data_IF_501957074906
#
_entry.id   IF_501957074906
#
_cell.length_a   1.000
_cell.length_b   1.000
_cell.length_c   1.000
_cell.angle_alpha   90.00
_cell.angle_beta   90.00
_cell.angle_gamma   90.00
#
_symmetry.space_group_name_H-M   'P 1'
#
loop_
_entity.id
_entity.type
_entity.pdbx_description
1 polymer ?
#
# COMPACT_ATOMS: atom_id res chain seq x y z
N UNK A 1 0.79 -3.44 50.73
CA UNK A 1 1.95 -3.91 49.86
C UNK A 1 1.77 -2.74 48.63
N UNK A 2 2.71 -3.12 48.08
CA UNK A 2 4.03 -2.16 47.60
C UNK A 2 3.58 -1.86 46.50
N UNK A 3 3.65 -0.79 46.02
CA UNK A 3 3.96 -0.21 44.45
C UNK A 3 5.79 -0.14 44.21
N UNK A 4 6.01 -1.54 43.30
CA UNK A 4 7.25 -1.11 43.20
C UNK A 4 7.22 -0.64 41.67
N UNK A 5 7.78 0.46 41.53
CA UNK A 5 7.98 1.02 40.52
C UNK A 5 9.58 0.76 40.26
N UNK A 6 9.90 -0.64 39.60
CA UNK A 6 11.66 -0.44 40.22
C UNK A 6 11.82 0.01 38.71
N UNK A 7 12.70 1.06 38.99
CA UNK A 7 13.81 1.79 38.30
C UNK A 7 14.75 1.24 38.70
N UNK A 8 15.29 0.84 37.57
CA UNK A 8 16.67 0.09 37.53
C UNK A 8 17.21 0.58 35.92
N UNK A 9 18.20 1.21 35.61
CA UNK A 9 19.61 1.35 34.66
C UNK A 9 19.31 1.72 33.38
N UNK A 10 18.89 2.67 33.01
CA UNK A 10 19.71 3.72 31.95
C UNK A 10 20.95 3.32 31.86
N UNK A 11 21.28 1.98 31.13
CA UNK A 11 22.88 1.77 30.72
C UNK A 11 23.31 2.04 29.42
N UNK A 12 23.71 3.93 29.21
CA UNK A 12 23.95 4.84 28.17
C UNK A 12 25.00 4.13 28.11
N UNK A 13 25.40 3.16 26.91
CA UNK A 13 26.44 2.80 26.27
C UNK A 13 26.52 2.15 25.18
N UNK A 14 26.01 2.91 23.88
CA UNK A 14 26.16 2.57 22.52
C UNK A 14 26.73 4.00 22.21
N UNK A 15 27.76 4.41 21.87
CA UNK A 15 28.11 5.11 20.96
C UNK A 15 28.20 4.65 19.77
N UNK A 16 27.21 5.86 18.94
CA UNK A 16 27.26 5.62 17.46
C UNK A 16 26.25 6.38 16.58
N UNK A 17 26.69 8.34 16.89
CA UNK A 17 25.96 9.29 16.21
C UNK A 17 25.29 8.54 14.64
N UNK A 18 24.11 8.18 14.70
CA UNK A 18 23.19 8.50 13.41
C UNK A 18 21.75 7.94 13.34
N UNK A 19 21.33 7.52 14.83
CA UNK A 19 20.21 7.03 14.56
C UNK A 19 18.82 7.86 15.36
N UNK A 20 18.88 8.66 15.30
CA UNK A 20 17.62 9.93 15.77
C UNK A 20 17.34 10.18 14.29
N UNK A 21 17.37 9.99 13.72
CA UNK A 21 16.62 10.07 12.31
C UNK A 21 15.41 9.00 11.23
N UNK A 22 15.87 8.46 12.16
CA UNK A 22 14.56 7.11 11.64
C UNK A 22 13.88 7.02 12.73
N UNK A 23 12.29 6.97 12.98
CA UNK A 23 11.45 6.87 13.50
C UNK A 23 11.10 5.17 12.07
N UNK A 24 12.26 4.37 12.79
CA UNK A 24 12.42 3.12 12.29
C UNK A 24 11.52 2.62 11.01
N UNK A 25 12.03 2.29 10.08
CA UNK A 25 11.37 2.34 8.75
C UNK A 25 10.33 0.91 8.53
N UNK A 26 10.97 0.45 9.79
CA UNK A 26 10.43 -1.32 10.35
C UNK A 26 8.50 -0.79 10.64
N UNK A 27 9.08 0.02 11.90
CA UNK A 27 7.44 0.54 12.42
C UNK A 27 6.70 1.47 11.72
N UNK A 28 6.67 1.42 10.37
CA UNK A 28 6.12 2.67 9.27
C UNK A 28 5.38 0.55 8.56
N UNK A 29 6.46 0.99 8.38
CA UNK A 29 6.22 -0.82 7.19
C UNK A 29 5.48 -1.83 8.33
N UNK A 30 5.46 -1.87 9.39
CA UNK A 30 4.54 -3.04 10.11
C UNK A 30 2.90 -2.08 10.70
N UNK A 31 3.32 -0.73 10.52
CA UNK A 31 2.12 0.19 10.53
C UNK A 31 0.83 -0.17 9.60
N UNK A 32 1.65 -0.44 8.38
CA UNK A 32 0.79 -0.68 7.22
C UNK A 32 0.69 -1.65 7.04
N UNK A 33 1.01 -2.68 7.21
CA UNK A 33 0.85 -3.60 6.90
C UNK A 33 -0.18 -4.36 7.86
N UNK A 34 -0.38 -4.03 9.12
CA UNK A 34 -1.34 -4.07 10.10
C UNK A 34 -2.53 -2.99 9.55
N UNK A 35 -2.44 -1.89 9.26
CA UNK A 35 -3.65 -1.05 8.18
C UNK A 35 -4.01 -1.74 6.91
N UNK A 36 -3.27 -2.46 5.68
CA UNK A 36 -3.76 -3.54 5.07
C UNK A 36 -4.45 -4.31 5.39
N UNK A 37 -4.11 -4.84 6.43
CA UNK A 37 -4.80 -5.93 7.45
C UNK A 37 -6.51 -5.51 7.37
N UNK A 38 -6.33 -4.62 8.30
CA UNK A 38 -7.56 -4.16 8.39
C UNK A 38 -8.31 -3.29 7.62
N UNK A 39 -7.68 -2.64 6.64
CA UNK A 39 -8.56 -2.72 5.32
C UNK A 39 -9.48 -3.76 4.60
N UNK A 40 -8.86 -4.92 4.40
CA UNK A 40 -9.21 -6.06 3.81
C UNK A 40 -10.36 -6.38 4.69
N UNK A 41 -10.35 -6.64 5.79
CA UNK A 41 -11.51 -7.21 6.47
C UNK A 41 -12.51 -6.21 6.69
N UNK A 42 -12.52 -5.48 5.90
CA UNK A 42 -13.87 -4.29 6.16
C UNK A 42 -14.18 -4.36 4.45
N UNK A 43 -13.28 -4.61 3.99
CA UNK A 43 -13.79 -4.81 2.46
C UNK A 43 -14.27 -6.13 2.11
N UNK A 44 -13.77 -7.16 2.70
CA UNK A 44 -15.01 -7.71 2.55
C UNK A 44 -16.03 -8.22 3.06
N UNK A 45 -16.36 -6.90 4.05
CA UNK A 45 -17.60 -6.71 5.01
C UNK A 45 -18.54 -6.42 4.05
N UNK A 46 -18.01 -5.17 2.96
CA UNK A 46 -18.55 -4.04 2.40
C UNK A 46 -18.93 -4.62 1.13
N UNK A 47 -18.20 -5.57 0.66
CA UNK A 47 -18.34 -6.44 -0.45
C UNK A 47 -19.09 -7.31 -0.14
N UNK A 48 -19.94 -8.11 1.08
CA UNK A 48 -20.50 -8.78 1.20
C UNK A 48 -22.42 -8.10 1.27
N UNK A 49 -21.76 -6.85 2.02
CA UNK A 49 -23.30 -5.67 1.59
C UNK A 49 -23.45 -5.41 -0.30
N UNK A 50 -22.81 -5.16 -0.93
CA UNK A 50 -22.73 -4.67 -2.36
C UNK A 50 -23.08 -5.69 -2.65
N UNK A 51 -22.85 -7.37 -2.58
CA UNK A 51 -23.11 -8.41 -3.75
C UNK A 51 -25.03 -8.39 -3.80
N UNK A 52 -25.47 -7.97 -2.37
CA UNK A 52 -26.91 -7.99 -2.49
C UNK A 52 -27.90 -6.94 -2.88
N UNK A 53 -27.10 -5.93 -3.62
CA UNK A 53 -27.40 -4.54 -4.18
C UNK A 53 -28.08 -5.06 -5.65
N UNK A 54 -29.01 -5.74 -6.27
CA UNK A 54 -30.18 -6.17 -6.82
C UNK A 54 -29.90 -4.47 -7.88
N UNK A 55 -29.47 -4.57 -9.29
CA UNK A 55 -29.90 -3.92 -9.99
C UNK A 55 -29.08 -3.63 -11.37
N UNK A 56 -28.34 -4.40 -11.89
CA UNK A 56 -27.90 -4.33 -13.47
C UNK A 56 -28.74 -4.10 -14.08
N UNK A 57 -28.76 -2.78 -14.98
CA UNK A 57 -29.63 -1.90 -15.88
C UNK A 57 -28.69 -2.68 -16.79
N UNK A 58 -28.58 -3.28 -18.08
CA UNK A 58 -28.35 -3.86 -19.16
C UNK A 58 -27.41 -2.59 -20.11
N UNK A 59 -27.74 -1.11 -20.21
CA UNK A 59 -26.91 -0.36 -20.39
C UNK A 59 -25.83 -0.12 -19.74
N UNK A 60 -25.36 -0.44 -18.58
CA UNK A 60 -24.18 -0.45 -17.19
C UNK A 60 -23.38 -1.33 -17.91
N UNK A 61 -23.84 -2.01 -18.33
CA UNK A 61 -22.49 -3.30 -18.38
C UNK A 61 -21.98 -3.28 -19.67
N UNK A 62 -23.11 -2.73 -20.65
CA UNK A 62 -22.10 -2.45 -22.17
C UNK A 62 -21.20 -1.52 -21.81
N UNK A 63 -21.64 -0.28 -21.60
CA UNK A 63 -20.77 1.25 -21.23
C UNK A 63 -19.68 0.73 -20.44
N UNK A 64 -19.46 0.15 -18.77
CA UNK A 64 -18.95 -0.35 -18.10
C UNK A 64 -17.79 -1.36 -19.53
N UNK A 65 -18.06 -2.22 -19.96
CA UNK A 65 -17.40 -3.10 -20.68
C UNK A 65 -16.75 -2.14 -22.05
N UNK A 66 -17.54 -1.48 -22.67
CA UNK A 66 -16.77 0.03 -23.40
C UNK A 66 -15.08 0.23 -22.66
N UNK A 67 -15.99 0.94 -21.35
CA UNK A 67 -14.67 1.76 -20.63
C UNK A 67 -13.51 0.98 -19.93
N UNK A 68 -13.69 -0.30 -19.85
CA UNK A 68 -12.67 -1.11 -19.36
C UNK A 68 -12.01 -1.71 -20.91
N UNK A 69 -12.35 -1.72 -21.74
CA UNK A 69 -11.31 -2.31 -22.65
C UNK A 69 -10.45 -0.75 -23.27
N UNK A 70 -11.15 0.23 -23.16
CA UNK A 70 -10.71 1.52 -23.37
C UNK A 70 -9.48 1.82 -22.25
N UNK A 71 -9.52 1.60 -21.21
CA UNK A 71 -9.00 1.64 -20.03
C UNK A 71 -7.88 0.83 -20.20
N UNK A 72 -7.79 -0.65 -20.23
CA UNK A 72 -6.71 -1.64 -20.37
C UNK A 72 -6.01 -1.12 -21.57
N UNK A 73 -6.74 -0.84 -22.92
CA UNK A 73 -5.53 -0.34 -24.28
C UNK A 73 -5.00 0.72 -23.11
N UNK A 74 -5.30 1.91 -23.26
CA UNK A 74 -4.51 2.87 -22.46
C UNK A 74 -3.35 2.38 -21.51
N UNK A 75 -3.58 1.51 -20.61
CA UNK A 75 -2.58 1.09 -19.39
C UNK A 75 -1.77 0.35 -20.45
N UNK A 76 -1.64 -0.82 -21.66
CA UNK A 76 -0.52 -0.87 -21.96
C UNK A 76 0.08 -0.41 -22.80
N UNK A 77 -0.65 0.90 -23.17
CA UNK A 77 0.10 1.33 -23.65
C UNK A 77 1.21 2.63 -22.48
N UNK A 78 0.83 3.16 -21.57
CA UNK A 78 1.41 3.29 -20.66
C UNK A 78 2.40 1.81 -19.77
N UNK A 79 2.00 1.19 -19.56
CA UNK A 79 3.00 0.04 -19.23
C UNK A 79 4.36 0.09 -20.76
N UNK A 80 4.14 0.14 -21.87
CA UNK A 80 4.75 0.37 -23.29
C UNK A 80 6.25 1.99 -22.92
N UNK A 81 5.45 2.69 -22.88
CA UNK A 81 6.41 3.46 -22.66
C UNK A 81 7.00 4.05 -21.23
N UNK A 82 6.22 3.06 -19.95
CA UNK A 82 7.30 3.19 -19.21
C UNK A 82 8.65 2.11 -19.00
N UNK A 83 8.20 0.82 -19.68
CA UNK A 83 9.43 0.09 -20.10
C UNK A 83 10.43 0.52 -21.24
N UNK A 84 10.25 1.51 -22.05
CA UNK A 84 10.97 2.39 -22.94
C UNK A 84 11.42 3.41 -22.11
N UNK A 85 11.10 4.01 -20.87
CA UNK A 85 11.73 5.21 -20.01
C UNK A 85 12.70 4.37 -19.35
N UNK A 86 12.25 3.39 -18.95
CA UNK A 86 13.20 2.80 -18.03
C UNK A 86 14.74 2.23 -18.65
N UNK A 87 14.58 1.35 -19.68
CA UNK A 87 15.49 1.03 -21.23
C UNK A 87 16.60 2.33 -21.23
N UNK A 88 15.82 3.62 -21.53
CA UNK A 88 16.63 4.65 -22.11
C UNK A 88 17.14 5.46 -20.83
N UNK A 89 16.90 5.48 -19.76
CA UNK A 89 17.64 5.37 -18.41
C UNK A 89 18.77 4.59 -18.43
N UNK A 90 18.75 3.19 -18.60
CA UNK A 90 19.53 2.22 -18.32
C UNK A 90 20.36 2.60 -19.46
N UNK A 91 20.57 3.15 -20.41
CA UNK A 91 21.53 3.10 -21.50
C UNK A 91 22.11 4.62 -21.66
N UNK A 92 21.71 5.58 -20.85
CA UNK A 92 22.24 6.75 -20.35
C UNK A 92 23.14 6.66 -19.01
N UNK A 93 22.91 5.41 -18.45
CA UNK A 93 23.64 5.21 -17.03
C UNK A 93 25.49 4.42 -16.92
N UNK A 94 25.21 4.39 -18.16
CA UNK A 94 26.88 3.53 -18.67
C UNK A 94 27.85 4.55 -19.18
#
# INVERSE_FOLDING_TARGET
>A
MKIELDSNTINSNFGGSKAQREKSFSQIFKAALESVNTYQKDYESVLYRQLFSEDVDLHDVVIAGEKARLSLELALQIRNKAMEAYQEIMRMQI
#
